data_IF_109376135947
#
_entry.id   IF_109376135947
#
_cell.length_a   1.000
_cell.length_b   1.000
_cell.length_c   1.000
_cell.angle_alpha   90.00
_cell.angle_beta   90.00
_cell.angle_gamma   90.00
#
_symmetry.space_group_name_H-M   'P 1'
#
loop_
_entity.id
_entity.type
_entity.pdbx_description
1 polymer ?
#
# COMPACT_ATOMS: atom_id res chain seq x y z
N UNK A 1 45.64 27.11 5.00
CA UNK A 1 43.77 27.46 4.36
C UNK A 1 43.65 26.50 2.97
N UNK A 2 43.25 25.30 2.50
CA UNK A 2 42.96 25.06 1.05
C UNK A 2 41.59 25.04 0.94
N UNK A 3 41.08 25.77 0.02
CA UNK A 3 39.32 25.16 -0.90
C UNK A 3 40.01 23.94 -1.76
N UNK A 4 39.39 23.01 -1.75
CA UNK A 4 38.54 22.51 -3.28
C UNK A 4 38.10 21.10 -2.11
N UNK A 5 37.26 19.95 -3.01
CA UNK A 5 35.71 20.53 -4.28
C UNK A 5 34.84 20.44 -3.09
N UNK A 6 33.63 20.56 -3.88
CA UNK A 6 32.15 20.49 -3.43
C UNK A 6 31.93 19.11 -4.79
N UNK A 7 31.49 18.17 -4.37
CA UNK A 7 31.49 16.85 -5.08
C UNK A 7 29.91 17.04 -5.41
N UNK A 8 29.09 18.05 -5.41
CA UNK A 8 27.34 17.59 -6.15
C UNK A 8 27.39 16.46 -6.93
N UNK A 9 26.97 15.45 -6.41
CA UNK A 9 26.38 13.89 -7.06
C UNK A 9 24.80 14.04 -7.06
N UNK A 10 23.65 15.15 -8.07
CA UNK A 10 22.91 15.13 -8.60
C UNK A 10 22.37 13.78 -9.23
N UNK A 11 22.26 12.94 -8.28
CA UNK A 11 21.27 11.81 -8.52
C UNK A 11 21.15 11.19 -7.57
N UNK A 12 21.01 11.35 -6.51
CA UNK A 12 19.71 10.52 -5.78
C UNK A 12 18.96 10.07 -6.43
N UNK A 13 18.46 9.57 -7.18
CA UNK A 13 17.31 8.14 -7.06
C UNK A 13 17.31 7.25 -6.12
N UNK A 14 16.85 7.55 -5.10
CA UNK A 14 16.42 6.68 -4.00
C UNK A 14 15.69 5.31 -4.61
N UNK A 15 16.46 4.18 -5.06
CA UNK A 15 16.25 3.35 -5.29
C UNK A 15 14.71 2.76 -4.63
N UNK A 16 13.94 3.51 -5.15
CA UNK A 16 12.77 2.51 -4.50
C UNK A 16 12.49 1.65 -4.72
N UNK A 17 12.71 0.50 -3.59
CA UNK A 17 12.96 -0.61 -3.49
C UNK A 17 11.50 -1.22 -3.84
N UNK A 18 11.32 -2.04 -4.54
CA UNK A 18 10.53 -3.07 -5.31
C UNK A 18 9.58 -3.02 -3.75
N UNK A 19 8.60 -2.57 -3.08
CA UNK A 19 7.35 -2.61 -1.93
C UNK A 19 6.92 -3.78 -2.53
N UNK A 20 7.51 -5.53 -2.21
CA UNK A 20 6.81 -6.35 -2.51
C UNK A 20 5.40 -6.83 -1.51
N UNK A 21 4.06 -6.41 -2.30
CA UNK A 21 3.19 -6.91 -1.64
C UNK A 21 2.57 -7.90 -1.84
N UNK A 22 2.20 -8.30 -0.29
CA UNK A 22 1.49 -9.62 -0.45
C UNK A 22 -0.02 -9.95 -0.28
N UNK A 23 -0.27 -10.19 -1.31
CA UNK A 23 -1.98 -9.69 -1.78
C UNK A 23 -2.39 -11.21 -1.90
N UNK A 24 -3.58 -11.36 -1.15
CA UNK A 24 -4.49 -12.77 -1.29
C UNK A 24 -5.60 -12.23 -1.55
N UNK A 25 -6.22 -12.94 -2.58
CA UNK A 25 -7.71 -12.72 -3.20
C UNK A 25 -8.44 -13.77 -2.95
N UNK A 26 -9.53 -13.93 -1.77
CA UNK A 26 -10.74 -15.39 -1.66
C UNK A 26 -11.82 -14.97 -2.43
N UNK A 27 -12.38 -15.30 -3.22
CA UNK A 27 -14.19 -15.35 -3.90
C UNK A 27 -14.90 -16.21 -2.29
N UNK A 28 -15.76 -15.32 -1.56
CA UNK A 28 -16.60 -15.74 -0.48
C UNK A 28 -17.99 -15.50 -0.74
N UNK A 29 -18.36 -15.24 -2.38
CA UNK A 29 -19.87 -15.31 -2.45
C UNK A 29 -19.65 -15.21 -4.03
N UNK A 30 -20.51 -15.01 -4.57
CA UNK A 30 -20.95 -14.67 -6.19
C UNK A 30 -20.36 -13.55 -6.67
N UNK A 31 -20.50 -12.61 -5.56
CA UNK A 31 -20.01 -10.86 -6.03
C UNK A 31 -19.34 -10.57 -4.48
N UNK A 32 -18.82 -11.59 -4.16
CA UNK A 32 -18.18 -10.84 -2.70
C UNK A 32 -16.96 -11.84 -2.63
N UNK A 33 -15.81 -10.57 -2.50
CA UNK A 33 -14.58 -11.52 -1.86
C UNK A 33 -13.68 -10.18 -0.76
N UNK A 34 -12.86 -11.41 -0.26
CA UNK A 34 -12.10 -10.97 0.58
C UNK A 34 -10.63 -10.69 0.16
N UNK A 35 -10.07 -9.31 0.77
CA UNK A 35 -8.73 -8.96 0.00
C UNK A 35 -8.24 -9.14 0.89
N UNK A 36 -6.88 -9.68 1.43
CA UNK A 36 -5.71 -9.48 2.75
C UNK A 36 -4.39 -9.22 1.79
N UNK A 37 -4.27 -7.81 2.36
CA UNK A 37 -2.86 -8.20 1.83
C UNK A 37 -2.20 -6.84 3.00
N UNK A 38 -0.79 -7.38 3.03
CA UNK A 38 0.21 -6.34 3.51
C UNK A 38 0.95 -5.50 3.29
N UNK A 39 1.35 -4.12 3.75
CA UNK A 39 1.72 -2.96 3.09
C UNK A 39 2.78 -2.53 3.88
N UNK A 40 3.50 -1.91 4.09
CA UNK A 40 4.44 -0.59 4.74
C UNK A 40 3.29 0.69 4.89
N UNK A 41 3.99 1.11 6.27
CA UNK A 41 3.27 2.23 6.50
C UNK A 41 3.36 3.27 5.74
N UNK A 42 2.22 3.91 4.80
CA UNK A 42 3.05 5.43 3.94
C UNK A 42 1.58 6.68 4.51
N UNK A 43 2.04 7.43 4.56
CA UNK A 43 1.32 8.63 4.89
C UNK A 43 0.23 8.64 3.72
N UNK A 44 -0.91 8.75 4.38
CA UNK A 44 -1.95 8.45 2.81
C UNK A 44 -2.34 7.29 2.52
N UNK A 45 -1.57 6.35 2.70
CA UNK A 45 -1.84 4.84 1.81
C UNK A 45 -3.19 4.52 2.36
N UNK A 46 -3.83 4.45 3.52
CA UNK A 46 -5.17 4.21 3.95
C UNK A 46 -6.21 4.98 2.77
N UNK A 47 -5.84 6.09 2.70
CA UNK A 47 -7.23 7.00 1.92
C UNK A 47 -6.91 7.01 0.03
N UNK A 48 -5.54 6.69 0.36
CA UNK A 48 -5.04 6.39 -1.76
C UNK A 48 -5.68 4.71 -1.72
N UNK A 49 -6.03 3.92 -1.04
CA UNK A 49 -6.83 2.20 -1.01
C UNK A 49 -8.12 2.47 -0.95
N UNK A 50 -8.69 3.28 -0.08
CA UNK A 50 -10.02 3.51 -0.23
C UNK A 50 -10.37 4.12 -1.13
N UNK A 51 -9.76 5.04 -2.07
CA UNK A 51 -10.29 5.86 -3.07
C UNK A 51 -10.25 4.57 -4.19
N UNK A 52 -9.07 3.84 -4.42
CA UNK A 52 -8.70 3.25 -5.57
C UNK A 52 -9.77 2.34 -5.53
N UNK A 53 -10.13 1.35 -4.31
CA UNK A 53 -11.43 0.71 -4.41
C UNK A 53 -12.56 1.06 -4.84
N UNK A 54 -12.94 2.38 -4.42
CA UNK A 54 -14.25 3.29 -4.88
C UNK A 54 -14.05 3.99 -6.38
N UNK A 55 -12.90 4.02 -7.03
CA UNK A 55 -12.39 3.97 -8.57
C UNK A 55 -13.00 2.97 -9.46
N UNK A 56 -12.59 1.84 -8.54
CA UNK A 56 -12.83 0.36 -9.72
C UNK A 56 -14.20 0.01 -9.65
N UNK A 57 -15.17 0.78 -8.68
CA UNK A 57 -16.71 0.35 -8.82
C UNK A 57 -16.78 -0.77 -7.64
N UNK A 58 -15.94 -0.53 -6.92
CA UNK A 58 -16.12 -1.88 -5.58
C UNK A 58 -16.81 -1.14 -4.30
N UNK A 59 -17.17 -1.83 -3.78
CA UNK A 59 -18.21 -1.55 -2.48
C UNK A 59 -17.25 -2.68 -1.05
N UNK A 60 -16.87 -1.55 -0.36
CA UNK A 60 -16.36 -2.04 1.09
C UNK A 60 -17.41 -2.34 2.12
N UNK A 61 -17.96 -3.95 2.81
CA UNK A 61 -18.36 -4.20 3.79
C UNK A 61 -18.01 -3.73 4.71
N UNK A 62 -17.31 -4.30 4.81
CA UNK A 62 -15.88 -4.30 6.05
C UNK A 62 -14.79 -4.72 5.75
N UNK A 63 -13.57 -3.83 7.32
CA UNK A 63 -12.61 -3.47 6.76
C UNK A 63 -11.70 -3.49 7.82
N UNK A 64 -11.11 -4.50 8.32
CA UNK A 64 -10.41 -5.02 9.67
C UNK A 64 -8.62 -4.36 9.33
N UNK A 65 -8.35 -3.59 9.60
CA UNK A 65 -6.61 -2.98 9.60
C UNK A 65 -5.97 -3.35 11.12
N UNK A 66 -5.00 -4.27 10.67
CA UNK A 66 -3.85 -4.84 12.13
C UNK A 66 -2.48 -3.72 11.71
N UNK A 67 -1.93 -3.42 12.57
CA UNK A 67 -0.98 -2.60 12.58
C UNK A 67 0.34 -2.78 13.50
N UNK A 68 0.85 -3.94 12.96
CA UNK A 68 2.52 -4.58 13.23
C UNK A 68 3.77 -3.87 12.94
N UNK A 69 4.55 -3.58 13.66
CA UNK A 69 6.10 -3.46 13.38
C UNK A 69 6.30 -2.33 11.94
N UNK A 70 5.14 -1.37 11.83
CA UNK A 70 5.52 -0.49 10.77
C UNK A 70 4.70 -0.95 9.60
N UNK A 71 4.08 -2.14 9.69
CA UNK A 71 3.54 -3.09 8.83
C UNK A 71 1.94 -2.82 8.56
N UNK A 72 1.02 -2.90 7.96
CA UNK A 72 -0.31 -2.99 7.84
C UNK A 72 -1.14 -4.43 7.32
N UNK A 73 -1.33 -4.81 8.02
CA UNK A 73 -2.41 -5.87 7.36
C UNK A 73 -3.59 -5.33 7.14
N UNK A 74 -4.29 -5.43 6.00
CA UNK A 74 -5.77 -4.94 5.52
C UNK A 74 -6.15 -6.28 5.30
N UNK A 75 -7.70 -6.17 5.87
CA UNK A 75 -8.73 -7.48 5.28
C UNK A 75 -9.58 -6.57 5.24
N UNK A 76 -9.87 -6.91 3.84
CA UNK A 76 -11.14 -6.29 3.07
C UNK A 76 -12.44 -7.10 2.85
N UNK A 77 -13.82 -6.87 3.31
CA UNK A 77 -14.38 -7.70 2.21
C UNK A 77 -15.00 -6.73 1.13
N UNK A 78 -15.16 -6.68 0.11
CA UNK A 78 -15.31 -6.46 -0.77
C UNK A 78 -16.99 -6.82 -1.98
N UNK A 79 -17.68 -6.26 -2.36
CA UNK A 79 -18.59 -6.73 -3.47
C UNK A 79 -18.05 -5.80 -4.71
N UNK A 80 -17.89 -6.58 -5.99
CA UNK A 80 -18.23 -6.15 -7.73
C UNK A 80 -20.00 -6.07 -8.26
#
# INVERSE_FOLDING_TARGET
MSFTKVNQDPSGFVKKGRTEIQLEVDQIGKRHFLLKFLCEKKRGGFGMLMETIHSLGLHIHDATITTFNGKFLNILKIES
#
